data_IF_390280419805
#
_entry.id   IF_390280419805
#
_cell.length_a   1.000
_cell.length_b   1.000
_cell.length_c   1.000
_cell.angle_alpha   90.00
_cell.angle_beta   90.00
_cell.angle_gamma   90.00
#
_symmetry.space_group_name_H-M   'P 1'
#
loop_
_entity.id
_entity.type
_entity.pdbx_description
1 polymer ?
#
# COMPACT_ATOMS: atom_id res chain seq x y z
N UNK A 1 9.29 -7.63 6.02
CA UNK A 1 8.45 -7.31 5.37
C UNK A 1 8.03 -7.21 3.99
N UNK A 2 7.09 -6.59 3.96
CA UNK A 2 6.50 -6.69 2.68
C UNK A 2 6.44 -5.35 1.59
N UNK A 3 7.20 -5.31 0.55
CA UNK A 3 7.51 -4.17 -0.11
C UNK A 3 5.73 -3.68 -0.33
N UNK A 4 5.82 -2.41 -0.15
CA UNK A 4 3.88 -1.77 -0.37
C UNK A 4 4.01 -1.38 1.23
N UNK A 5 4.29 -2.06 2.48
CA UNK A 5 4.00 -1.57 4.34
C UNK A 5 4.01 -0.37 3.96
N UNK A 6 3.22 0.07 4.35
CA UNK A 6 2.94 1.79 5.09
C UNK A 6 3.74 2.00 6.52
N UNK A 7 4.24 3.11 7.09
CA UNK A 7 4.38 3.63 8.42
C UNK A 7 4.02 5.07 8.59
N UNK A 8 3.51 5.80 9.37
CA UNK A 8 3.72 7.25 9.89
C UNK A 8 4.89 7.48 10.49
N UNK A 9 5.66 8.05 9.76
CA UNK A 9 7.04 8.73 10.26
C UNK A 9 7.12 10.29 9.52
N UNK A 10 7.78 11.11 10.31
CA UNK A 10 8.35 11.94 9.75
C UNK A 10 6.75 13.02 9.56
N UNK A 11 5.97 12.68 10.22
CA UNK A 11 4.48 13.33 10.21
C UNK A 11 3.69 12.72 8.45
N UNK A 12 4.34 11.98 7.63
CA UNK A 12 3.77 11.63 6.91
C UNK A 12 3.48 10.38 6.52
N UNK A 13 3.17 9.96 4.97
CA UNK A 13 3.18 7.87 4.76
C UNK A 13 4.69 7.83 4.30
N UNK A 14 5.25 7.12 5.14
CA UNK A 14 6.77 6.13 4.40
C UNK A 14 6.41 4.94 3.97
N UNK A 15 6.58 4.58 2.73
CA UNK A 15 6.05 3.29 1.89
C UNK A 15 7.47 2.65 1.78
N UNK A 16 7.50 1.27 2.77
CA UNK A 16 8.66 0.42 2.14
C UNK A 16 8.41 -0.09 1.07
N UNK A 17 9.35 -0.14 0.09
CA UNK A 17 10.04 -0.14 -1.05
C UNK A 17 10.76 -2.23 -1.30
N UNK A 18 12.10 -1.92 -1.05
CA UNK A 18 13.17 -3.19 -1.05
C UNK A 18 13.97 -3.03 0.46
N UNK A 19 14.98 -3.94 0.69
CA UNK A 19 15.98 -4.00 1.47
C UNK A 19 16.65 -5.55 0.60
N UNK A 20 17.90 -5.02 1.92
CA UNK A 20 19.03 -6.55 1.34
C UNK A 20 20.01 -6.44 2.24
N UNK A 21 20.43 -7.41 2.72
CA UNK A 21 21.74 -7.76 3.26
C UNK A 21 23.26 -8.01 2.54
N UNK A 22 24.08 -7.18 2.56
CA UNK A 22 25.52 -7.76 1.79
C UNK A 22 26.52 -8.52 2.88
N UNK A 23 26.42 -9.70 3.30
CA UNK A 23 27.42 -10.43 4.00
C UNK A 23 28.75 -10.14 3.55
N UNK A 24 28.91 -9.52 2.28
CA UNK A 24 30.85 -9.64 2.15
C UNK A 24 31.07 -8.18 2.54
N UNK A 25 30.22 -6.89 2.75
CA UNK A 25 30.76 -5.45 2.75
C UNK A 25 30.16 -4.96 4.01
N UNK A 26 29.35 -5.82 4.98
CA UNK A 26 28.21 -5.69 6.33
C UNK A 26 27.94 -4.48 5.99
N UNK A 27 26.95 -4.23 4.57
CA UNK A 27 26.11 -3.00 4.01
C UNK A 27 24.24 -3.22 4.47
N UNK A 28 24.19 -2.76 4.87
CA UNK A 28 22.31 -2.98 4.57
C UNK A 28 21.95 -1.81 3.33
N UNK A 29 20.99 -2.05 2.22
CA UNK A 29 20.53 -1.25 2.15
C UNK A 29 18.96 -0.98 2.33
N UNK A 30 18.06 -0.11 2.45
CA UNK A 30 16.86 0.56 2.63
C UNK A 30 16.28 0.88 1.94
N UNK A 31 15.45 0.59 0.77
CA UNK A 31 14.57 1.91 -0.05
C UNK A 31 13.09 1.82 0.55
N UNK A 32 12.69 3.82 0.16
CA UNK A 32 11.38 3.90 0.47
C UNK A 32 10.70 4.81 -0.48
N UNK A 33 9.63 5.00 -0.41
CA UNK A 33 9.18 6.38 -0.95
C UNK A 33 8.36 7.23 -0.41
N UNK A 34 7.93 8.52 -0.57
CA UNK A 34 6.49 9.39 0.35
C UNK A 34 6.25 9.66 -0.72
N UNK A 35 4.82 10.55 0.08
CA UNK A 35 3.99 10.72 -0.88
C UNK A 35 4.15 11.90 -1.82
N UNK A 36 3.99 11.88 -3.10
CA UNK A 36 4.21 13.60 -3.46
C UNK A 36 3.28 14.53 -3.23
N UNK A 37 3.76 15.10 -2.49
CA UNK A 37 3.27 16.41 -2.14
C UNK A 37 4.35 17.84 -1.82
N UNK A 38 3.50 18.99 -2.24
CA UNK A 38 4.70 20.24 -1.78
C UNK A 38 5.37 20.63 -0.65
N UNK A 39 4.26 20.07 0.39
CA UNK A 39 5.16 19.98 1.89
C UNK A 39 6.20 18.88 1.79
N UNK A 40 6.51 17.66 1.39
CA UNK A 40 7.52 16.87 1.70
C UNK A 40 8.30 17.28 0.91
N UNK A 41 8.30 17.87 -0.33
CA UNK A 41 9.74 18.51 -1.09
C UNK A 41 10.16 20.06 -0.43
N UNK A 42 9.80 20.15 0.81
CA UNK A 42 10.09 21.04 1.54
C UNK A 42 11.24 20.71 2.66
N UNK A 43 10.72 19.22 3.03
CA UNK A 43 11.71 19.00 4.09
C UNK A 43 13.30 18.19 3.72
N UNK A 44 14.04 18.03 4.46
CA UNK A 44 15.38 17.39 3.97
C UNK A 44 14.79 15.73 5.54
N UNK A 45 15.09 14.72 4.63
CA UNK A 45 14.53 13.83 5.50
C UNK A 45 16.15 13.10 5.68
N UNK A 46 15.89 12.82 6.76
CA UNK A 46 16.76 11.82 7.65
C UNK A 46 16.93 10.12 8.08
N UNK A 47 17.65 9.64 8.34
CA UNK A 47 17.21 8.01 9.03
C UNK A 47 18.23 7.90 10.21
N UNK A 48 17.51 7.48 11.15
CA UNK A 48 17.96 6.96 12.13
C UNK A 48 18.04 5.50 12.35
N UNK A 49 19.25 4.52 12.27
CA UNK A 49 19.12 3.24 12.15
C UNK A 49 19.74 2.47 13.93
N UNK A 50 19.53 1.41 13.85
CA UNK A 50 19.68 0.83 15.12
C UNK A 50 20.22 -0.56 14.78
N UNK A 51 21.17 -1.26 15.38
CA UNK A 51 21.28 -2.69 14.99
C UNK A 51 21.04 -3.44 16.53
N UNK A 52 20.69 -4.28 16.81
CA UNK A 52 20.15 -4.66 17.88
C UNK A 52 19.93 -3.61 19.20
N UNK A 53 19.45 -4.29 20.30
CA UNK A 53 19.33 -3.55 21.60
C UNK A 53 21.13 -2.69 22.22
N UNK A 54 22.21 -3.50 21.67
CA UNK A 54 23.68 -3.34 21.82
C UNK A 54 24.54 -2.33 21.74
N UNK A 55 24.11 -1.93 20.57
CA UNK A 55 24.81 -0.25 20.12
C UNK A 55 23.77 1.25 20.55
N UNK A 56 24.17 2.03 21.32
CA UNK A 56 23.28 3.29 21.36
C UNK A 56 24.21 4.51 20.68
N UNK A 57 24.58 3.84 19.65
CA UNK A 57 25.04 4.87 18.41
C UNK A 57 24.36 4.29 17.32
N UNK A 58 23.86 5.65 16.67
CA UNK A 58 22.91 5.30 15.20
C UNK A 58 24.21 4.79 14.25
N UNK A 59 23.73 3.85 13.27
CA UNK A 59 24.53 3.28 12.28
C UNK A 59 24.89 4.34 11.05
N UNK A 60 26.00 4.52 10.97
CA UNK A 60 26.71 5.46 9.42
C UNK A 60 25.84 5.46 8.21
N UNK A 61 25.13 6.06 7.85
CA UNK A 61 24.39 6.00 6.46
C UNK A 61 24.76 6.60 5.48
N UNK A 62 24.62 6.45 4.23
CA UNK A 62 24.67 7.50 3.06
C UNK A 62 23.23 7.26 2.33
N UNK A 63 22.73 7.98 2.05
CA UNK A 63 21.18 8.56 1.67
C UNK A 63 21.00 9.13 0.17
N UNK A 64 20.51 8.65 -1.03
CA UNK A 64 20.80 8.79 -2.24
C UNK A 64 19.07 9.07 -2.56
N UNK A 65 18.74 10.31 -3.03
CA UNK A 65 17.41 10.56 -3.66
C UNK A 65 17.42 10.01 -5.38
N UNK A 66 16.13 9.59 -5.96
CA UNK A 66 15.20 9.45 -7.07
C UNK A 66 13.98 10.13 -7.45
N UNK A 67 14.46 11.33 -8.22
CA UNK A 67 13.34 12.06 -8.30
C UNK A 67 12.58 12.98 -6.74
N UNK A 68 11.57 12.91 -6.78
CA UNK A 68 11.15 13.80 -5.97
C UNK A 68 10.38 13.27 -4.31
N UNK A 69 10.43 11.73 -4.80
CA UNK A 69 9.65 11.09 -3.68
C UNK A 69 10.31 9.77 -3.24
N UNK A 70 11.57 9.13 -3.94
CA UNK A 70 12.37 8.13 -3.66
C UNK A 70 13.55 8.28 -3.01
N UNK A 71 13.89 7.27 -2.03
CA UNK A 71 15.00 7.49 -1.19
C UNK A 71 15.42 5.98 -1.75
N UNK A 72 16.76 5.65 -1.16
CA UNK A 72 17.61 4.69 -1.05
C UNK A 72 18.49 5.16 -0.23
N UNK A 73 18.46 4.37 0.81
CA UNK A 73 19.58 4.36 1.93
C UNK A 73 20.53 2.98 2.07
N UNK A 74 21.69 3.36 2.41
CA UNK A 74 22.86 2.68 2.37
C UNK A 74 23.29 2.26 4.30
N UNK A 75 22.88 1.85 4.75
CA UNK A 75 23.66 1.32 6.26
C UNK A 75 24.84 1.02 6.37
N UNK A 76 25.93 0.86 7.24
CA UNK A 76 27.28 0.82 6.87
C UNK A 76 27.14 0.04 8.24
N UNK A 77 28.43 -0.35 8.06
CA UNK A 77 29.48 -1.23 9.87
C UNK A 77 28.39 -1.65 10.15
N UNK A 78 27.56 -2.31 9.61
CA UNK A 78 26.26 -3.75 10.42
C UNK A 78 27.06 -4.48 11.75
N UNK A 79 27.02 -4.84 12.69
CA UNK A 79 27.81 -5.97 13.24
C UNK A 79 27.42 -7.41 12.80
N UNK A 80 28.56 -8.17 12.62
CA UNK A 80 28.47 -9.34 11.61
C UNK A 80 26.85 -10.54 12.02
N UNK A 81 26.78 -10.47 13.32
CA UNK A 81 25.75 -11.38 14.12
C UNK A 81 24.68 -10.07 13.96
N UNK A 82 24.24 -9.19 13.86
CA UNK A 82 23.38 -8.15 13.84
C UNK A 82 21.66 -9.60 13.65
N UNK A 83 20.32 -9.32 14.29
CA UNK A 83 19.61 -10.01 14.71
C UNK A 83 18.59 -9.23 14.04
N UNK A 84 18.47 -7.96 14.63
CA UNK A 84 17.09 -6.71 14.35
C UNK A 84 17.52 -6.10 14.11
N UNK A 85 16.98 -4.78 13.24
CA UNK A 85 17.41 -3.55 12.53
C UNK A 85 16.03 -2.35 12.83
N UNK A 86 16.41 -1.58 13.38
CA UNK A 86 15.50 -0.49 13.42
C UNK A 86 15.52 0.57 12.48
N UNK A 87 15.29 0.96 11.78
CA UNK A 87 15.13 2.14 10.83
C UNK A 87 14.08 3.21 10.89
N UNK A 88 14.58 4.32 11.34
CA UNK A 88 13.16 5.44 11.26
C UNK A 88 13.67 6.73 10.17
N UNK A 89 12.82 7.17 9.77
CA UNK A 89 12.78 7.95 8.70
C UNK A 89 12.11 9.46 9.48
N UNK A 90 13.13 10.64 9.62
CA UNK A 90 12.85 12.04 10.21
C UNK A 90 12.78 12.70 9.19
N UNK A 91 12.24 13.82 9.28
CA UNK A 91 12.35 14.94 8.61
C UNK A 91 12.47 16.50 9.62
N UNK A 92 13.36 17.20 8.90
CA UNK A 92 13.78 18.52 9.49
C UNK A 92 13.38 19.72 8.37
N UNK A 93 12.97 20.63 9.29
CA UNK A 93 12.41 21.75 8.55
C UNK A 93 13.48 23.08 8.98
N UNK A 94 14.37 23.26 7.89
CA UNK A 94 15.46 23.99 8.45
C UNK A 94 16.21 24.00 9.89
N UNK A 95 16.42 24.43 11.31
CA UNK A 95 17.03 24.26 12.56
C UNK A 95 16.43 22.97 13.18
N UNK A 96 15.04 22.67 12.87
CA UNK A 96 14.37 21.81 14.05
C UNK A 96 14.19 20.82 13.16
N UNK A 97 14.45 19.51 14.23
CA UNK A 97 13.35 18.27 14.22
C UNK A 97 11.96 18.69 14.46
N UNK A 98 11.72 18.43 12.71
CA UNK A 98 10.26 18.42 12.98
C UNK A 98 9.80 16.92 12.73
N UNK A 99 9.24 16.02 13.86
CA UNK A 99 8.12 14.75 13.80
C UNK A 99 9.05 13.77 14.13
N UNK A 100 9.16 13.53 15.13
CA UNK A 100 9.65 11.98 15.61
C UNK A 100 8.54 11.42 15.53
N UNK A 101 8.10 10.21 14.05
CA UNK A 101 7.15 9.51 14.23
C UNK A 101 7.27 8.16 15.01
N UNK A 102 6.21 7.86 15.83
CA UNK A 102 5.96 6.97 16.76
C UNK A 102 6.54 5.51 16.03
N UNK A 103 6.65 5.45 14.81
CA UNK A 103 6.79 3.90 14.56
C UNK A 103 8.60 3.87 13.57
N UNK A 104 9.17 2.55 13.87
CA UNK A 104 10.34 2.41 12.69
C UNK A 104 10.07 1.25 11.95
N UNK A 105 10.86 0.91 10.93
CA UNK A 105 10.57 -0.56 10.24
C UNK A 105 11.62 -1.05 10.67
N UNK A 106 10.93 -2.12 11.66
CA UNK A 106 11.22 -3.46 11.91
C UNK A 106 12.25 -4.75 10.61
N UNK A 107 13.80 -4.82 10.92
CA UNK A 107 14.27 -5.66 9.89
C UNK A 107 14.64 -7.09 10.96
N UNK A 108 14.42 -8.25 10.82
CA UNK A 108 14.73 -9.49 11.02
C UNK A 108 16.03 -9.87 9.91
N UNK A 109 17.30 -9.59 10.22
CA UNK A 109 18.09 -10.99 9.53
C UNK A 109 17.55 -11.78 8.23
N UNK A 110 16.77 -12.98 9.23
CA UNK A 110 16.52 -14.21 8.67
C UNK A 110 15.42 -13.90 7.69
N UNK A 111 14.62 -12.78 7.85
CA UNK A 111 13.24 -12.13 7.08
C UNK A 111 13.99 -11.07 5.78
N UNK A 112 15.19 -10.84 6.03
CA UNK A 112 15.91 -9.79 4.83
C UNK A 112 16.59 -10.73 3.44
N UNK A 113 16.16 -10.07 2.42
CA UNK A 113 17.39 -10.93 1.68
C UNK A 113 18.76 -10.43 1.39
N UNK A 114 19.49 -11.89 1.93
CA UNK A 114 20.98 -11.74 2.31
C UNK A 114 21.85 -11.70 0.62
N UNK A 115 22.88 -11.45 0.38
CA UNK A 115 23.58 -11.56 -0.79
C UNK A 115 25.48 -11.23 -0.26
N UNK A 116 26.07 -12.49 -1.10
CA UNK A 116 27.49 -12.72 -0.64
C UNK A 116 27.97 -11.67 -1.85
N UNK A 117 27.05 -10.85 -2.47
CA UNK A 117 27.81 -9.70 -3.31
C UNK A 117 27.78 -8.34 -2.84
N UNK A 118 28.24 -7.21 -3.12
CA UNK A 118 28.97 -5.92 -2.91
C UNK A 118 27.54 -5.45 -3.13
N UNK A 119 26.84 -4.30 -2.55
CA UNK A 119 25.72 -4.01 -3.28
C UNK A 119 25.43 -2.99 -4.28
N UNK A 120 25.05 -2.94 -5.30
CA UNK A 120 24.87 -1.78 -6.22
C UNK A 120 24.60 -0.37 -5.41
N UNK A 121 25.69 0.68 -5.83
CA UNK A 121 25.71 1.97 -5.39
C UNK A 121 24.98 2.76 -6.46
N UNK A 122 24.59 2.33 -7.46
CA UNK A 122 23.92 2.56 -8.47
C UNK A 122 22.80 2.94 -8.20
N UNK A 123 22.04 3.84 -7.88
CA UNK A 123 20.90 4.44 -7.63
C UNK A 123 19.26 3.61 -8.51
N UNK A 124 19.68 3.84 -10.42
CA UNK A 124 18.56 3.34 -10.83
C UNK A 124 18.79 1.79 -10.86
N UNK A 125 19.20 1.39 -10.34
CA UNK A 125 19.65 -0.45 -9.99
C UNK A 125 18.16 -0.57 -9.08
N UNK A 126 17.67 0.52 -7.71
CA UNK A 126 16.83 0.49 -7.42
C UNK A 126 15.43 0.78 -7.78
N UNK A 127 15.68 1.49 -9.03
CA UNK A 127 14.66 2.26 -9.73
C UNK A 127 13.19 1.19 -9.63
N UNK A 128 13.63 0.24 -10.32
CA UNK A 128 12.76 -0.65 -10.91
C UNK A 128 12.22 -1.49 -9.61
N UNK A 129 12.41 -1.44 -8.61
CA UNK A 129 11.56 -2.03 -7.58
C UNK A 129 10.77 -0.97 -7.13
N UNK A 130 10.72 0.05 -6.93
CA UNK A 130 9.70 1.09 -6.73
C UNK A 130 8.17 1.30 -7.95
N UNK A 131 8.72 0.69 -9.38
CA UNK A 131 7.79 0.68 -10.13
C UNK A 131 7.29 -1.00 -10.17
N UNK A 132 8.08 -2.24 -9.02
CA UNK A 132 7.21 -3.17 -9.08
C UNK A 132 6.26 -3.08 -8.19
N UNK A 133 6.66 -2.36 -6.95
CA UNK A 133 5.91 -2.42 -5.89
C UNK A 133 4.86 -1.82 -5.97
N UNK A 134 4.85 -0.62 -6.73
CA UNK A 134 3.65 0.52 -7.35
C UNK A 134 2.61 -0.17 -8.27
N UNK A 135 3.00 -1.08 -9.31
CA UNK A 135 2.47 -2.06 -9.73
C UNK A 135 1.36 -3.32 -9.40
N UNK A 136 2.52 -3.91 -8.20
CA UNK A 136 1.62 -4.79 -7.46
C UNK A 136 0.52 -4.26 -6.37
N UNK A 137 1.09 -2.41 -5.42
CA UNK A 137 -0.45 -2.25 -4.59
C UNK A 137 -1.14 -2.13 -5.76
N UNK A 138 -1.01 -1.42 -7.07
CA UNK A 138 -2.27 -1.39 -8.05
C UNK A 138 -3.39 -2.64 -8.18
N UNK A 139 -2.51 -3.19 -8.49
CA UNK A 139 -3.02 -4.94 -8.69
C UNK A 139 -3.71 -5.72 -7.73
N UNK A 140 -2.87 -5.40 -6.60
CA UNK A 140 -3.84 -6.03 -5.24
C UNK A 140 -5.18 -5.02 -4.73
N UNK A 141 -5.11 -3.59 -5.37
CA UNK A 141 -6.25 -2.39 -5.77
C UNK A 141 -7.81 -3.09 -6.31
N UNK A 142 -6.99 -3.53 -7.39
CA UNK A 142 -8.04 -4.11 -8.84
C UNK A 142 -8.52 -5.24 -8.12
N UNK A 143 -7.67 -6.45 -7.27
CA UNK A 143 -8.39 -7.74 -6.67
C UNK A 143 -9.41 -7.48 -5.84
N UNK A 144 -9.31 -6.45 -4.80
CA UNK A 144 -10.04 -5.97 -3.79
C UNK A 144 -11.40 -5.58 -4.38
N UNK A 145 -11.15 -4.64 -5.28
CA UNK A 145 -12.37 -3.82 -6.50
C UNK A 145 -13.45 -5.11 -7.08
N UNK A 146 -12.71 -6.03 -7.50
CA UNK A 146 -13.33 -7.08 -8.44
C UNK A 146 -13.85 -8.26 -7.37
N UNK A 147 -13.41 -8.72 -5.87
CA UNK A 147 -14.02 -8.72 -4.96
C UNK A 147 -15.50 -8.20 -4.44
N UNK A 148 -15.52 -6.77 -4.60
CA UNK A 148 -16.28 -5.98 -4.00
C UNK A 148 -17.62 -5.73 -5.63
N UNK A 149 -17.30 -6.05 -6.67
CA UNK A 149 -18.11 -6.54 -7.92
C UNK A 149 -19.14 -7.42 -7.75
N UNK A 150 -18.45 -8.49 -7.36
CA UNK A 150 -18.78 -10.06 -7.52
C UNK A 150 -19.82 -9.95 -6.16
N UNK A 151 -19.42 -9.36 -4.90
CA UNK A 151 -20.25 -9.15 -3.93
C UNK A 151 -21.67 -8.34 -4.23
N UNK A 152 -21.69 -7.16 -4.83
CA UNK A 152 -22.55 -6.78 -5.27
C UNK A 152 -23.44 -7.64 -6.33
N UNK A 153 -22.75 -7.71 -7.42
CA UNK A 153 -23.93 -9.02 -8.46
C UNK A 153 -24.09 -10.39 -7.50
N UNK A 154 -23.40 -10.77 -6.56
CA UNK A 154 -23.94 -11.70 -5.75
C UNK A 154 -25.37 -11.14 -4.87
N UNK A 155 -25.36 -10.33 -4.51
CA UNK A 155 -26.54 -9.41 -3.51
C UNK A 155 -27.70 -9.14 -4.53
N UNK A 156 -27.66 -8.54 -5.81
CA UNK A 156 -28.14 -8.48 -6.51
C UNK A 156 -29.37 -9.86 -7.21
N UNK A 157 -28.48 -10.82 -7.43
CA UNK A 157 -29.16 -12.12 -7.19
C UNK A 157 -29.97 -12.67 -6.44
N UNK A 158 -29.73 -12.50 -5.00
CA UNK A 158 -30.50 -12.29 -3.72
C UNK A 158 -31.50 -12.06 -4.27
N UNK A 159 -31.78 -10.39 -4.18
CA UNK A 159 -33.04 -9.44 -4.30
C UNK A 159 -34.16 -9.68 -5.50
N UNK A 160 -33.07 -10.40 -6.76
CA UNK A 160 -33.90 -10.63 -8.13
C UNK A 160 -34.70 -11.94 -7.01
N UNK A 161 -34.31 -12.79 -6.82
CA UNK A 161 -34.76 -14.17 -6.18
C UNK A 161 -36.27 -14.14 -5.48
N UNK A 162 -35.65 -12.74 -4.33
CA UNK A 162 -36.96 -12.58 -3.65
C UNK A 162 -38.07 -12.08 -4.22
N UNK A 163 -37.51 -10.87 -5.28
CA UNK A 163 -38.79 -10.04 -6.26
C UNK A 163 -39.07 -11.33 -6.55
N UNK A 164 -38.63 -12.46 -7.19
CA UNK A 164 -39.62 -13.56 -7.57
C UNK A 164 -40.54 -14.17 -7.04
N UNK A 165 -39.80 -14.65 -5.65
CA UNK A 165 -40.91 -15.15 -4.57
C UNK A 165 -42.39 -13.92 -4.25
N UNK A 166 -41.72 -12.87 -3.97
CA UNK A 166 -42.89 -11.79 -3.94
C UNK A 166 -43.68 -11.99 -4.93
N UNK A 167 -43.67 -11.87 -6.59
CA UNK A 167 -44.36 -11.93 -7.16
C UNK A 167 -45.41 -13.23 -7.74
N UNK A 168 -44.78 -14.39 -7.28
CA UNK A 168 -45.41 -15.81 -7.18
C UNK A 168 -46.57 -15.72 -5.77
N UNK A 169 -46.33 -14.68 -5.07
CA UNK A 169 -47.22 -14.67 -4.06
C UNK A 169 -48.44 -13.43 -4.69
N UNK A 170 -48.20 -12.46 -5.10
CA UNK A 170 -48.80 -11.49 -5.60
C UNK A 170 -50.62 -12.17 -5.88
N UNK A 171 -50.57 -12.99 -6.32
CA UNK A 171 -52.28 -13.84 -6.77
C UNK A 171 -53.28 -14.22 -5.67
N UNK A 172 -52.28 -14.27 -4.70
CA UNK A 172 -52.91 -15.36 -3.53
C UNK A 172 -53.13 -13.95 -2.55
N UNK A 173 -52.61 -12.81 -2.62
CA UNK A 173 -52.53 -11.42 -1.46
C UNK A 173 -53.67 -10.39 -1.93
N UNK A 174 -54.61 -9.72 -1.49
CA UNK A 174 -55.77 -8.62 -1.53
C UNK A 174 -55.04 -7.51 -0.68
N UNK A 175 -55.80 -6.30 -1.36
CA UNK A 175 -55.69 -5.34 -0.14
C UNK A 175 -54.60 -4.30 0.21
N UNK A 176 -53.67 -4.37 1.39
CA UNK A 176 -53.07 -3.44 2.06
C UNK A 176 -51.67 -4.95 1.92
N UNK A 177 -52.10 -5.96 1.87
CA UNK A 177 -50.48 -6.99 1.60
C UNK A 177 -50.31 -7.24 0.32
N UNK A 178 -50.88 -6.81 -0.63
CA UNK A 178 -50.37 -6.39 -2.10
C UNK A 178 -49.68 -5.57 -2.35
N UNK A 179 -50.25 -4.65 -1.77
CA UNK A 179 -49.24 -3.34 -1.55
C UNK A 179 -48.07 -2.95 -1.14
N UNK A 180 -48.12 -3.71 0.31
CA UNK A 180 -46.78 -4.33 0.89
C UNK A 180 -45.76 -4.71 -0.20
N UNK A 181 -46.24 -5.80 -1.19
CA UNK A 181 -45.26 -6.14 -1.61
C UNK A 181 -45.26 -5.94 -2.84
N UNK A 182 -45.97 -4.80 -3.52
CA UNK A 182 -45.38 -3.70 -4.60
C UNK A 182 -44.31 -3.03 -4.25
N UNK A 183 -44.32 -2.45 -2.57
CA UNK A 183 -43.78 -1.33 -2.49
C UNK A 183 -42.42 -1.89 -2.60
N UNK A 184 -42.35 -3.68 -1.49
CA UNK A 184 -40.62 -4.46 -1.46
C UNK A 184 -39.85 -4.74 -3.06
N UNK A 185 -41.05 -4.78 -3.92
CA UNK A 185 -40.42 -5.32 -5.07
C UNK A 185 -40.02 -3.92 -5.79
N UNK A 186 -40.21 -2.84 -5.46
CA UNK A 186 -39.95 -1.65 -5.54
C UNK A 186 -38.71 -0.93 -5.20
N UNK A 187 -38.64 -1.25 -3.92
CA UNK A 187 -37.65 -1.09 -3.04
C UNK A 187 -36.34 -2.02 -3.55
N UNK A 188 -37.04 -2.68 -3.94
CA UNK A 188 -35.60 -4.10 -4.47
C UNK A 188 -35.26 -3.77 -5.58
N UNK A 189 -36.11 -3.43 -6.57
CA UNK A 189 -35.81 -2.62 -7.92
C UNK A 189 -35.07 -1.53 -7.91
N UNK A 190 -35.09 -0.20 -6.98
CA UNK A 190 -33.46 0.34 -6.48
C UNK A 190 -32.90 -0.12 -6.19
N UNK A 191 -32.72 -0.64 -5.70
CA UNK A 191 -31.71 -0.95 -4.40
C UNK A 191 -30.65 -1.96 -5.54
N UNK A 192 -31.54 -3.17 -6.53
CA UNK A 192 -30.59 -3.65 -7.93
C UNK A 192 -29.63 -2.46 -8.95
N UNK A 193 -30.53 -1.22 -9.39
CA UNK A 193 -30.13 -0.06 -10.35
C UNK A 193 -29.31 0.57 -9.26
N UNK A 194 -29.25 0.98 -7.91
CA UNK A 194 -28.00 1.23 -6.90
C UNK A 194 -26.41 0.88 -7.06
N UNK A 195 -26.93 -0.62 -7.26
CA UNK A 195 -25.98 -1.47 -7.02
C UNK A 195 -24.99 -1.30 -8.49
N UNK A 196 -26.24 -1.75 -9.58
CA UNK A 196 -25.67 -1.98 -10.67
C UNK A 196 -24.86 -0.63 -11.30
N UNK A 197 -25.30 0.60 -10.68
CA UNK A 197 -24.60 1.65 -11.28
C UNK A 197 -23.17 2.09 -10.48
N UNK A 198 -23.14 1.76 -9.02
CA UNK A 198 -21.75 1.15 -8.29
C UNK A 198 -21.10 0.59 -9.05
N UNK A 199 -21.39 -0.57 -9.52
CA UNK A 199 -20.61 -1.66 -10.04
C UNK A 199 -19.98 -1.49 -11.04
N UNK A 200 -20.89 0.13 -12.26
CA UNK A 200 -19.91 0.53 -13.24
C UNK A 200 -18.80 1.24 -12.97
N UNK A 201 -19.39 2.46 -11.84
CA UNK A 201 -18.30 3.13 -10.93
C UNK A 201 -16.95 2.38 -10.38
N UNK A 202 -17.13 1.40 -10.40
CA UNK A 202 -15.89 0.29 -9.97
C UNK A 202 -15.17 -0.16 -10.96
N UNK A 203 -15.83 -0.68 -11.99
CA UNK A 203 -15.68 -1.65 -13.71
C UNK A 203 -14.98 -0.08 -14.09
N UNK A 204 -14.84 1.24 -14.15
CA UNK A 204 -14.29 2.31 -14.33
C UNK A 204 -12.97 2.57 -13.68
N UNK A 205 -12.81 2.10 -12.40
CA UNK A 205 -11.65 2.37 -11.54
C UNK A 205 -10.78 1.13 -11.65
N UNK A 206 -10.95 0.14 -12.11
CA UNK A 206 -10.33 -1.14 -12.81
C UNK A 206 -9.24 -0.31 -13.53
N UNK A 207 -10.67 -0.18 -14.56
CA UNK A 207 -9.78 0.30 -16.49
C UNK A 207 -9.03 1.43 -15.99
N UNK A 208 -9.11 2.15 -15.04
CA UNK A 208 -7.73 3.38 -14.47
C UNK A 208 -7.20 2.72 -14.08
N UNK A 209 -6.96 1.73 -13.31
CA UNK A 209 -5.97 1.34 -12.69
C UNK A 209 -4.83 0.61 -13.94
N UNK A 210 -5.43 -0.25 -14.71
CA UNK A 210 -4.88 -1.14 -15.33
C UNK A 210 -4.38 0.13 -16.35
N UNK A 211 -4.76 0.85 -16.93
CA UNK A 211 -3.65 2.04 -17.49
C UNK A 211 -2.78 2.66 -17.07
N UNK A 212 -3.08 2.59 -15.66
CA UNK A 212 -1.81 3.19 -14.71
C UNK A 212 -0.71 2.48 -14.84
N UNK A 213 -1.17 0.72 -14.90
CA UNK A 213 -0.02 -0.29 -14.73
C UNK A 213 0.50 -0.24 -16.10
N UNK A 214 -0.23 0.05 -17.20
CA UNK A 214 0.87 0.13 -18.05
C UNK A 214 1.59 1.47 -18.88
N UNK A 215 0.91 2.86 -18.39
CA UNK A 215 1.76 3.38 -17.98
C UNK A 215 3.24 3.70 -17.32
N UNK A 216 3.24 2.61 -16.20
CA UNK A 216 4.50 2.20 -15.31
C UNK A 216 5.71 1.46 -15.89
N UNK A 217 5.15 0.84 -17.16
CA UNK A 217 5.64 -0.80 -17.53
C UNK A 217 6.57 -0.28 -18.81
N UNK A 218 6.06 1.32 -18.86
CA UNK A 218 7.01 2.25 -20.15
C UNK A 218 7.79 3.11 -19.90
#
# INVERSE_FOLDING_TARGET
>A
MEPGTQFNQAGTTVTYIYSEYSSLSDEFVFAFSLPLSEVNALYEYQVIAKADKITNEDLPFDMKKIGQDKYVVFLKELPRKWKKLSVQVTAKDGEHDILEGDGAFIFERRAVKETDKKLAKDVEHYSQFFVDTRVKTIEKTIKETEKEIQELKSNNDKIRAVNKQLKDSESQETGEELEAIKTKQQDNESQIKMNDDAIKELEIKIKDNEEKIEALKK
#
